data_IF_236539751594
#
_entry.id   IF_236539751594
#
_cell.length_a   1.000
_cell.length_b   1.000
_cell.length_c   1.000
_cell.angle_alpha   90.00
_cell.angle_beta   90.00
_cell.angle_gamma   90.00
#
_symmetry.space_group_name_H-M   'P 1'
#
loop_
_entity.id
_entity.type
_entity.pdbx_description
1 polymer ?
#
# COMPACT_ATOMS: atom_id res chain seq x y z
N UNK A 1 3.09 -37.51 12.05
CA UNK A 1 3.75 -36.56 10.62
C UNK A 1 3.90 -35.40 10.51
N UNK A 2 4.33 -34.46 10.18
CA UNK A 2 3.95 -33.02 9.70
C UNK A 2 3.22 -33.16 8.50
N UNK A 3 2.44 -32.70 8.10
CA UNK A 3 1.94 -32.67 6.55
C UNK A 3 2.41 -31.54 5.78
N UNK A 4 3.39 -32.00 4.89
CA UNK A 4 4.24 -31.31 4.17
C UNK A 4 3.28 -30.18 3.70
N UNK A 5 3.95 -28.83 3.16
CA UNK A 5 2.76 -27.41 2.71
C UNK A 5 2.25 -28.02 1.86
N UNK A 6 0.90 -27.65 1.73
CA UNK A 6 0.01 -28.02 0.30
C UNK A 6 -1.10 -26.75 -0.41
N UNK A 7 -0.07 -25.98 -1.27
CA UNK A 7 0.75 -26.18 -1.98
C UNK A 7 2.46 -26.18 -1.92
N UNK A 8 2.87 -26.50 -2.32
CA UNK A 8 4.10 -27.08 -1.82
C UNK A 8 4.99 -25.38 -2.26
N UNK A 9 5.92 -24.87 -1.29
CA UNK A 9 6.73 -23.39 -1.31
C UNK A 9 7.81 -23.83 -2.55
N UNK A 10 7.75 -22.61 -3.71
CA UNK A 10 7.97 -22.63 -4.56
C UNK A 10 10.10 -22.33 -4.06
N UNK A 11 10.47 -21.68 -3.28
CA UNK A 11 11.31 -21.45 -2.59
C UNK A 11 11.58 -20.95 -1.22
N UNK A 12 13.14 -20.64 -0.59
CA UNK A 12 12.79 -20.55 0.97
C UNK A 12 12.15 -19.01 0.97
N UNK A 13 12.42 -18.05 0.58
CA UNK A 13 11.35 -16.55 -0.09
C UNK A 13 10.28 -16.93 -0.04
N UNK A 14 9.25 -17.89 -0.51
CA UNK A 14 8.02 -18.06 -0.58
C UNK A 14 7.55 -18.71 0.47
N UNK A 15 8.51 -19.58 1.31
CA UNK A 15 8.03 -20.19 2.11
C UNK A 15 8.09 -19.06 3.42
N UNK A 16 8.95 -18.29 3.54
CA UNK A 16 8.82 -17.10 4.71
C UNK A 16 7.74 -16.06 4.54
N UNK A 17 7.50 -15.78 3.27
CA UNK A 17 6.53 -14.53 2.54
C UNK A 17 4.86 -15.10 3.13
N UNK A 18 4.87 -16.52 2.76
CA UNK A 18 3.66 -17.64 2.99
C UNK A 18 3.41 -17.66 4.54
N UNK A 19 4.07 -17.36 5.46
CA UNK A 19 3.91 -17.50 6.78
C UNK A 19 4.33 -15.57 7.67
N UNK A 20 4.15 -14.98 7.12
CA UNK A 20 3.93 -13.32 7.44
C UNK A 20 2.61 -13.47 6.97
N UNK A 21 2.38 -12.03 7.81
CA UNK A 21 0.98 -11.07 7.35
C UNK A 21 1.76 -9.68 6.26
N UNK A 22 3.02 -9.80 6.12
CA UNK A 22 3.52 -8.83 5.45
C UNK A 22 3.77 -9.22 4.02
N UNK A 23 3.29 -8.80 3.01
CA UNK A 23 3.80 -8.62 1.72
C UNK A 23 5.56 -8.16 1.66
N UNK A 24 6.22 -8.96 0.87
CA UNK A 24 7.61 -8.62 1.10
C UNK A 24 8.43 -8.58 -0.45
N UNK A 25 9.19 -7.29 -0.05
CA UNK A 25 10.00 -6.97 -1.59
C UNK A 25 11.61 -6.71 -1.08
N UNK A 26 12.77 -7.27 -1.71
CA UNK A 26 13.72 -7.51 -1.47
C UNK A 26 14.55 -6.26 -2.94
N UNK A 27 15.18 -5.60 -1.99
CA UNK A 27 16.40 -4.45 -3.38
C UNK A 27 17.51 -4.99 -2.60
N UNK A 28 18.57 -5.03 -3.93
CA UNK A 28 19.93 -5.64 -4.12
C UNK A 28 20.13 -4.17 -4.60
N UNK A 29 22.04 -4.19 -4.16
CA UNK A 29 22.54 -3.39 -5.22
C UNK A 29 24.04 -3.99 -5.11
N UNK A 30 24.61 -3.66 -6.46
CA UNK A 30 25.80 -3.84 -6.44
C UNK A 30 26.73 -2.66 -7.16
N UNK A 31 27.76 -2.63 -6.38
CA UNK A 31 28.20 -0.96 -7.04
C UNK A 31 26.72 0.03 -6.92
N UNK A 32 26.97 0.74 -7.96
CA UNK A 32 26.43 2.04 -8.37
C UNK A 32 24.38 1.57 -9.01
N UNK A 33 24.11 0.49 -9.26
CA UNK A 33 22.87 -0.01 -9.79
C UNK A 33 22.55 -0.56 -8.34
N UNK A 34 21.33 -0.69 -8.33
CA UNK A 34 20.37 -1.47 -7.53
C UNK A 34 18.70 -1.51 -8.22
N UNK A 35 18.43 -2.95 -7.65
CA UNK A 35 16.61 -3.31 -8.50
C UNK A 35 16.12 -3.99 -6.92
N UNK A 36 15.29 -3.75 -7.55
CA UNK A 36 14.31 -5.43 -6.52
C UNK A 36 14.60 -6.56 -7.29
N UNK A 37 15.07 -7.44 -6.64
CA UNK A 37 15.20 -8.30 -6.90
C UNK A 37 14.22 -9.75 -6.62
N UNK A 38 13.24 -9.69 -5.51
CA UNK A 38 12.63 -10.69 -5.28
C UNK A 38 11.66 -10.01 -4.63
N UNK A 39 10.27 -10.23 -5.49
CA UNK A 39 8.90 -9.54 -4.74
C UNK A 39 7.73 -10.83 -4.48
N UNK A 40 7.05 -10.79 -3.60
CA UNK A 40 6.18 -11.47 -2.78
C UNK A 40 5.20 -10.77 -2.40
N UNK A 41 3.98 -10.57 -3.29
CA UNK A 41 2.93 -9.65 -3.30
C UNK A 41 1.67 -10.18 -3.40
N UNK A 42 0.98 -10.54 -1.99
CA UNK A 42 -0.60 -11.18 -2.46
C UNK A 42 -1.51 -10.11 -1.95
N UNK A 43 -1.05 -8.53 -1.24
CA UNK A 43 -2.31 -7.89 -1.03
C UNK A 43 -1.59 -6.60 -1.50
N UNK A 44 -1.16 -6.63 -3.22
CA UNK A 44 -1.72 -5.04 -3.67
C UNK A 44 -2.34 -4.30 -3.88
N UNK A 45 -2.15 -2.60 -3.82
CA UNK A 45 -2.98 -1.73 -4.14
C UNK A 45 -2.12 -0.89 -5.00
N UNK A 46 -3.16 -0.89 -6.36
CA UNK A 46 -2.66 -0.04 -7.44
C UNK A 46 -1.59 -0.44 -8.21
N UNK A 47 -0.32 -1.21 -7.50
CA UNK A 47 0.70 -1.71 -8.18
C UNK A 47 0.71 -3.62 -8.54
N UNK A 48 1.77 -3.64 -9.45
CA UNK A 48 1.87 -4.84 -9.62
C UNK A 48 3.32 -5.66 -9.42
N UNK A 49 3.45 -7.01 -9.00
CA UNK A 49 5.02 -7.53 -8.73
C UNK A 49 6.05 -7.19 -10.37
N UNK A 50 4.99 -7.31 -11.01
CA UNK A 50 5.00 -7.81 -12.26
C UNK A 50 6.12 -6.58 -13.35
N UNK A 51 5.36 -5.26 -12.73
CA UNK A 51 5.75 -4.01 -12.65
C UNK A 51 6.84 -2.96 -12.10
N UNK A 52 7.35 -4.20 -11.18
CA UNK A 52 8.02 -3.55 -10.45
C UNK A 52 9.66 -4.07 -10.44
N UNK A 53 9.95 -5.71 -10.62
CA UNK A 53 10.55 -6.55 -10.59
C UNK A 53 11.80 -6.30 -11.65
N UNK A 54 12.75 -5.95 -10.95
CA UNK A 54 13.95 -5.89 -11.72
C UNK A 54 14.58 -4.37 -12.35
N UNK A 55 13.02 -3.08 -11.67
CA UNK A 55 13.69 -1.90 -11.36
C UNK A 55 14.19 -1.20 -10.93
N UNK A 56 15.32 -0.32 -11.11
CA UNK A 56 15.64 0.58 -10.13
C UNK A 56 14.53 1.15 -8.78
N UNK A 57 15.42 1.82 -7.44
CA UNK A 57 13.99 1.90 -6.75
C UNK A 57 13.63 3.62 -7.47
N UNK A 58 14.71 4.27 -8.06
CA UNK A 58 13.34 5.37 -8.38
C UNK A 58 12.83 5.43 -9.49
N UNK A 59 12.90 4.53 -10.38
CA UNK A 59 12.30 4.27 -11.43
C UNK A 59 10.56 3.88 -10.88
N UNK A 60 11.09 2.30 -9.94
CA UNK A 60 9.67 2.17 -9.15
C UNK A 60 8.67 3.41 -8.73
N UNK A 61 9.41 3.80 -8.04
CA UNK A 61 8.16 5.51 -7.59
C UNK A 61 8.19 6.17 -8.34
N UNK A 62 8.44 6.34 -9.90
CA UNK A 62 8.13 7.75 -11.03
C UNK A 62 6.69 7.88 -11.06
N UNK A 63 5.77 7.16 -10.37
CA UNK A 63 4.17 7.68 -10.58
C UNK A 63 4.34 8.38 -9.08
N UNK A 64 4.72 7.94 -8.03
CA UNK A 64 4.45 8.60 -6.72
C UNK A 64 4.70 10.49 -7.28
N UNK A 65 3.53 11.48 -7.06
CA UNK A 65 3.59 12.60 -7.07
C UNK A 65 5.05 13.00 -5.89
N UNK A 66 5.52 13.92 -6.33
CA UNK A 66 6.49 14.62 -5.62
C UNK A 66 8.11 13.89 -5.40
N UNK A 67 7.95 12.33 -6.07
CA UNK A 67 9.08 11.49 -6.20
C UNK A 67 10.60 12.05 -6.06
N UNK A 68 10.02 12.93 -7.77
CA UNK A 68 11.34 14.06 -8.30
C UNK A 68 12.28 14.44 -7.39
N UNK A 69 11.45 15.33 -6.23
CA UNK A 69 12.77 16.26 -4.95
C UNK A 69 12.70 14.99 -4.08
N UNK A 70 12.58 13.93 -4.20
CA UNK A 70 13.08 12.81 -3.47
C UNK A 70 14.03 12.14 -3.60
N UNK A 71 14.23 11.74 -5.27
CA UNK A 71 15.41 11.72 -6.14
C UNK A 71 17.07 12.26 -5.23
N UNK A 72 17.24 11.69 -3.22
CA UNK A 72 18.40 12.05 -3.25
C UNK A 72 19.14 10.99 -3.70
N UNK A 73 20.61 11.28 -3.76
CA UNK A 73 21.85 10.32 -3.59
C UNK A 73 21.73 9.83 -2.95
N UNK A 74 21.95 8.03 -2.37
CA UNK A 74 22.11 7.64 -1.33
C UNK A 74 20.64 7.03 -0.60
N UNK A 75 19.74 6.78 -1.05
CA UNK A 75 18.40 6.58 -0.22
C UNK A 75 18.56 5.42 -0.24
N UNK A 76 18.96 4.06 -0.68
CA UNK A 76 19.23 2.40 -1.08
C UNK A 76 19.97 2.52 -0.09
N UNK A 77 21.51 3.16 -0.26
CA UNK A 77 22.23 3.56 0.96
C UNK A 77 21.74 3.06 2.38
N UNK A 78 21.19 4.19 2.74
CA UNK A 78 20.45 4.23 4.27
C UNK A 78 19.57 3.38 4.23
N UNK A 79 19.12 2.85 3.35
CA UNK A 79 17.93 1.71 3.37
C UNK A 79 18.89 0.31 4.13
N UNK A 80 19.79 0.58 3.22
CA UNK A 80 20.96 -0.80 3.61
C UNK A 80 21.87 -0.82 5.33
N UNK A 81 22.08 0.47 5.58
CA UNK A 81 22.90 0.78 6.13
C UNK A 81 22.50 1.12 7.46
N UNK A 82 21.49 1.89 7.83
CA UNK A 82 21.16 2.53 9.06
C UNK A 82 19.76 1.85 9.45
N UNK A 83 18.77 1.12 9.07
CA UNK A 83 17.41 0.94 9.54
C UNK A 83 17.84 -0.30 10.46
N UNK A 84 16.45 -0.90 11.18
CA UNK A 84 15.35 -0.93 10.46
C UNK A 84 14.44 0.77 10.66
N UNK A 85 13.65 1.28 9.25
CA UNK A 85 13.06 2.50 9.65
C UNK A 85 11.64 1.40 9.69
N UNK A 86 10.44 2.52 10.03
CA UNK A 86 9.23 2.34 10.19
C UNK A 86 8.51 3.17 9.30
N UNK A 87 7.23 3.36 8.37
CA UNK A 87 6.58 4.48 7.58
C UNK A 87 5.47 3.78 7.88
N UNK A 88 4.51 4.91 7.05
CA UNK A 88 2.74 4.57 7.34
C UNK A 88 2.49 5.10 5.91
N UNK A 89 1.98 4.71 4.81
CA UNK A 89 1.60 4.51 4.17
C UNK A 89 -0.14 4.71 4.01
N UNK A 90 -0.81 5.31 3.46
CA UNK A 90 -2.25 4.79 3.59
C UNK A 90 -2.83 5.55 1.88
N UNK A 91 -4.28 4.52 2.11
CA UNK A 91 -5.09 4.91 0.86
C UNK A 91 -6.77 5.20 1.42
N UNK A 92 -7.56 5.68 1.01
CA UNK A 92 -9.29 5.32 1.01
C UNK A 92 -9.59 4.23 0.15
N UNK A 93 -10.38 3.34 0.32
CA UNK A 93 -10.60 1.92 -0.71
C UNK A 93 -12.32 2.06 -0.23
N UNK A 94 -12.90 1.54 -0.57
CA UNK A 94 -14.76 0.89 -0.90
C UNK A 94 -15.13 -0.38 -0.44
N UNK A 95 -13.81 -0.68 -0.18
CA UNK A 95 -13.56 -2.60 0.11
C UNK A 95 -12.58 -2.49 1.05
N UNK A 96 -12.65 -3.59 2.00
CA UNK A 96 -11.76 -4.38 2.90
C UNK A 96 -10.91 -5.47 2.38
N UNK A 97 -11.09 -5.56 1.09
CA UNK A 97 -10.42 -6.99 0.39
C UNK A 97 -9.06 -6.61 0.34
N UNK A 98 -8.02 -7.81 0.66
CA UNK A 98 -6.50 -7.54 0.85
C UNK A 98 -6.07 -7.35 -0.42
N UNK A 99 -6.32 -7.95 -1.32
CA UNK A 99 -5.89 -8.34 -2.77
C UNK A 99 -6.53 -7.44 -3.65
N UNK A 100 -6.21 -6.08 -3.95
CA UNK A 100 -6.67 -5.02 -5.41
C UNK A 100 -5.83 -5.05 -6.24
N UNK A 101 -5.00 -6.60 -6.96
CA UNK A 101 -4.80 -6.66 -7.92
C UNK A 101 -4.92 -6.40 -9.26
N UNK A 102 -4.19 -5.97 -10.57
CA UNK A 102 -5.26 -5.21 -12.01
C UNK A 102 -6.25 -6.39 -12.30
N UNK A 103 -5.27 -7.16 -12.09
CA UNK A 103 -6.20 -8.76 -13.12
C UNK A 103 -6.97 -9.62 -11.72
N UNK A 104 -7.93 -9.93 -12.18
CA UNK A 104 -8.65 -11.13 -11.28
C UNK A 104 -8.64 -12.37 -11.22
N UNK A 105 -8.12 -12.96 -10.59
CA UNK A 105 -8.55 -14.67 -10.51
C UNK A 105 -8.67 -15.17 -11.02
N UNK A 106 -8.27 -16.15 -11.85
CA UNK A 106 -9.21 -17.73 -12.72
C UNK A 106 -9.98 -17.69 -12.36
N UNK A 107 -11.16 -17.16 -12.94
CA UNK A 107 -12.80 -17.48 -12.96
C UNK A 107 -13.47 -16.47 -12.09
N UNK A 108 -12.90 -15.28 -11.66
CA UNK A 108 -13.45 -14.42 -11.48
C UNK A 108 -13.69 -13.43 -12.24
N UNK A 109 -14.83 -13.43 -12.52
CA UNK A 109 -15.03 -11.69 -13.55
C UNK A 109 -14.30 -10.01 -13.08
N UNK A 110 -13.58 -9.65 -14.21
CA UNK A 110 -13.31 -8.44 -14.35
C UNK A 110 -14.02 -7.21 -13.63
N UNK A 111 -15.36 -7.19 -14.12
CA UNK A 111 -16.29 -6.57 -13.58
C UNK A 111 -16.40 -6.33 -11.92
N UNK A 112 -16.77 -7.50 -11.46
CA UNK A 112 -16.86 -7.46 -10.15
C UNK A 112 -15.70 -7.50 -9.80
N UNK A 113 -14.46 -8.35 -9.98
CA UNK A 113 -13.26 -7.32 -9.02
C UNK A 113 -12.73 -5.94 -8.73
N UNK A 114 -13.52 -5.03 -9.86
CA UNK A 114 -12.97 -3.75 -9.97
C UNK A 114 -13.51 -3.17 -8.26
N UNK A 115 -12.63 -2.74 -7.75
CA UNK A 115 -13.08 -1.60 -6.69
C UNK A 115 -14.43 -0.60 -7.13
N UNK A 116 -15.26 -0.89 -6.79
CA UNK A 116 -17.34 0.09 -6.84
C UNK A 116 -16.37 2.10 -6.43
N UNK A 117 -17.07 2.89 -7.22
CA UNK A 117 -16.94 4.40 -6.83
C UNK A 117 -17.63 4.00 -5.81
N UNK A 118 -17.32 5.10 -4.64
CA UNK A 118 -18.10 5.83 -3.36
C UNK A 118 -19.39 5.93 -3.77
N UNK A 119 -20.38 5.57 -3.11
CA UNK A 119 -21.36 5.81 -3.36
C UNK A 119 -21.94 6.25 -1.90
N UNK A 120 -22.38 7.30 -1.95
CA UNK A 120 -22.94 7.95 -0.34
C UNK A 120 -24.73 8.01 -0.10
N UNK A 121 -24.73 6.83 -1.11
CA UNK A 121 -26.62 6.18 -0.83
C UNK A 121 -26.03 4.85 0.17
N UNK A 122 -25.01 4.06 -0.24
CA UNK A 122 -24.68 2.81 0.26
C UNK A 122 -23.20 3.15 0.77
N UNK A 123 -22.78 4.40 1.92
CA UNK A 123 -21.47 4.50 1.87
C UNK A 123 -20.43 2.94 2.49
N UNK A 124 -19.40 2.93 2.06
CA UNK A 124 -18.29 2.06 2.57
C UNK A 124 -17.38 2.52 2.16
N UNK A 125 -16.59 2.93 3.16
CA UNK A 125 -15.06 3.60 2.79
C UNK A 125 -14.65 2.69 4.12
N UNK A 126 -12.95 2.72 4.05
CA UNK A 126 -12.12 1.86 4.56
C UNK A 126 -10.80 3.08 4.55
N UNK A 127 -10.20 3.45 5.38
CA UNK A 127 -8.96 3.97 5.61
C UNK A 127 -7.61 2.66 5.51
N UNK A 128 -7.23 1.89 4.30
CA UNK A 128 -6.32 1.10 4.23
C UNK A 128 -4.61 1.95 4.35
N UNK A 129 -4.10 0.75 5.48
CA UNK A 129 -2.92 1.38 5.82
C UNK A 129 -2.16 0.19 6.05
N UNK A 130 -1.25 1.03 5.36
CA UNK A 130 0.28 -0.11 5.22
C UNK A 130 1.34 0.60 6.18
N UNK A 131 1.90 -0.28 7.02
CA UNK A 131 3.11 -0.03 8.06
C UNK A 131 4.17 -1.32 7.19
N UNK A 132 5.27 -0.16 6.58
CA UNK A 132 5.91 -0.78 5.87
C UNK A 132 7.63 -0.56 6.76
N UNK A 133 8.26 -1.49 6.64
CA UNK A 133 9.28 -2.18 7.25
C UNK A 133 10.65 -2.08 6.50
N UNK A 134 11.43 -1.33 6.96
CA UNK A 134 12.38 -1.29 5.97
C UNK A 134 13.60 -2.02 6.40
N UNK A 135 14.19 -2.80 6.37
CA UNK A 135 15.23 -3.65 7.25
C UNK A 135 16.58 -4.07 5.97
N UNK A 136 17.82 -3.49 6.20
CA UNK A 136 18.97 -3.59 5.91
C UNK A 136 19.83 -4.61 5.87
N UNK A 137 20.52 -5.72 5.63
CA UNK A 137 21.33 -6.04 5.58
C UNK A 137 22.50 -5.78 4.89
N UNK A 138 23.36 -5.18 5.52
CA UNK A 138 25.04 -4.77 5.09
C UNK A 138 25.86 -5.59 4.16
N UNK A 139 26.07 -7.12 4.75
CA UNK A 139 26.91 -7.96 4.24
C UNK A 139 26.21 -8.06 2.45
N UNK A 140 24.93 -8.42 2.49
CA UNK A 140 24.72 -8.74 0.90
C UNK A 140 24.23 -7.65 0.27
N UNK A 141 24.76 -6.55 0.07
CA UNK A 141 24.34 -5.16 0.14
C UNK A 141 22.61 -5.21 -0.13
N UNK A 142 21.46 -5.51 0.53
CA UNK A 142 20.60 -5.68 0.20
C UNK A 142 19.41 -5.25 1.33
N UNK A 143 17.98 -4.69 0.97
CA UNK A 143 17.22 -4.39 2.16
C UNK A 143 15.78 -5.21 1.65
N UNK A 144 15.11 -5.52 3.05
CA UNK A 144 13.79 -6.03 3.01
C UNK A 144 12.73 -5.01 3.28
N UNK A 145 11.83 -4.74 1.98
CA UNK A 145 10.64 -4.28 3.08
C UNK A 145 9.59 -5.29 2.84
N UNK A 146 9.04 -4.94 4.07
CA UNK A 146 7.85 -5.80 4.87
C UNK A 146 6.53 -4.60 4.74
N UNK A 147 5.65 -4.71 4.26
CA UNK A 147 4.35 -4.00 4.38
C UNK A 147 2.85 -5.01 4.71
N UNK A 148 2.77 -4.43 6.22
CA UNK A 148 1.72 -5.15 6.30
C UNK A 148 0.35 -3.95 6.52
N UNK A 149 -0.56 -4.96 5.52
CA UNK A 149 -2.04 -4.30 5.47
C UNK A 149 -2.55 -4.15 6.56
N UNK A 150 -3.43 -2.89 6.71
CA UNK A 150 -4.93 -3.19 7.82
C UNK A 150 -5.72 -2.13 7.71
N UNK A 151 -6.89 -2.25 8.21
CA UNK A 151 -8.17 -1.51 7.62
C UNK A 151 -8.39 -0.41 9.15
N UNK A 152 -9.10 0.53 8.54
CA UNK A 152 -9.98 1.14 9.93
C UNK A 152 -11.39 1.44 9.07
N UNK A 153 -12.42 1.46 9.61
CA UNK A 153 -13.74 1.48 9.03
C UNK A 153 -13.72 3.10 8.81
N UNK A 154 -14.42 3.28 8.13
CA UNK A 154 -14.83 4.46 7.99
C UNK A 154 -15.95 5.11 9.16
N UNK A 155 -16.70 4.55 9.30
CA UNK A 155 -18.02 4.61 10.15
C UNK A 155 -16.92 5.35 11.49
N UNK A 156 -16.18 4.38 12.16
CA UNK A 156 -15.58 4.43 13.09
C UNK A 156 -14.50 5.87 13.28
N UNK A 157 -13.77 6.05 12.06
CA UNK A 157 -13.05 7.43 11.45
C UNK A 157 -13.99 8.45 11.47
N UNK A 158 -14.94 8.42 10.66
CA UNK A 158 -15.95 9.34 10.64
C UNK A 158 -16.83 9.81 12.30
N UNK A 159 -17.18 9.12 13.03
CA UNK A 159 -17.62 8.99 14.38
C UNK A 159 -16.47 10.02 15.63
N UNK A 160 -15.42 9.40 15.07
CA UNK A 160 -13.93 9.99 15.91
C UNK A 160 -14.30 11.69 15.22
N UNK A 161 -14.12 13.02 15.49
CA UNK A 161 -13.69 13.93 15.29
C UNK A 161 -12.21 14.33 15.90
N UNK A 162 -11.61 12.88 16.40
CA UNK A 162 -10.10 13.47 16.39
C UNK A 162 -9.27 12.89 15.24
N UNK A 163 -9.81 11.40 14.53
CA UNK A 163 -9.92 10.91 13.38
C UNK A 163 -9.95 11.72 12.26
N UNK A 164 -11.33 12.18 12.16
CA UNK A 164 -11.75 12.46 11.04
C UNK A 164 -11.16 13.91 10.42
N UNK A 165 -11.29 15.01 11.67
CA UNK A 165 -10.70 16.38 11.30
C UNK A 165 -9.30 16.04 10.93
N UNK A 166 -8.25 15.81 11.17
CA UNK A 166 -7.40 15.35 10.33
C UNK A 166 -7.11 14.82 9.21
N UNK A 167 -7.68 13.82 8.41
CA UNK A 167 -8.17 13.05 7.29
C UNK A 167 -8.72 13.98 6.64
N UNK A 168 -9.89 14.54 6.70
CA UNK A 168 -10.73 15.61 6.14
C UNK A 168 -9.51 16.60 5.79
N UNK A 169 -8.80 16.88 6.46
CA UNK A 169 -8.10 18.29 6.34
C UNK A 169 -7.02 17.86 5.18
N UNK A 170 -6.49 16.52 5.46
CA UNK A 170 -5.49 15.91 4.21
C UNK A 170 -5.67 15.65 2.88
N UNK A 171 -7.05 15.32 3.08
CA UNK A 171 -7.56 14.86 1.88
C UNK A 171 -7.96 16.74 0.80
N UNK A 172 -8.55 17.81 2.03
CA UNK A 172 -9.17 18.94 1.18
C UNK A 172 -7.52 19.76 0.77
N UNK A 173 -6.38 19.29 1.43
CA UNK A 173 -4.66 19.74 1.05
C UNK A 173 -4.11 19.23 -0.34
N UNK A 174 -5.12 18.34 -0.51
CA UNK A 174 -4.04 17.01 -1.55
C UNK A 174 -4.22 18.09 -2.70
N UNK A 175 -3.33 18.15 -3.72
CA UNK A 175 -3.29 18.81 -4.84
C UNK A 175 -4.13 17.90 -5.98
N UNK A 176 -4.19 18.21 -7.26
CA UNK A 176 -5.57 17.48 -8.00
C UNK A 176 -4.52 16.23 -8.60
N UNK A 177 -3.11 16.06 -8.79
CA UNK A 177 -2.21 15.11 -8.94
C UNK A 177 -2.42 13.80 -8.11
N UNK A 178 -2.21 14.67 -6.78
CA UNK A 178 -2.12 13.98 -5.38
C UNK A 178 -3.77 13.18 -5.45
N UNK A 179 -4.51 13.64 -5.55
CA UNK A 179 -5.96 13.35 -5.83
C UNK A 179 -6.14 12.44 -6.74
N UNK A 180 -5.68 12.41 -7.58
CA UNK A 180 -5.78 11.50 -8.73
C UNK A 180 -4.73 10.35 -8.53
N UNK A 181 -3.73 10.61 -8.15
CA UNK A 181 -2.84 9.10 -8.00
C UNK A 181 -3.58 8.28 -7.13
N UNK A 182 -4.29 9.14 -5.79
CA UNK A 182 -4.91 8.48 -4.76
C UNK A 182 -6.43 7.74 -4.70
N UNK A 183 -6.50 7.98 -6.29
CA UNK A 183 -7.75 7.27 -7.44
C UNK A 183 -9.32 8.14 -6.38
N UNK A 184 -8.75 9.60 -5.73
CA UNK A 184 -10.20 10.73 -5.11
C UNK A 184 -10.47 11.68 -6.02
N UNK A 185 -9.95 11.98 -7.22
CA UNK A 185 -10.15 13.09 -7.79
C UNK A 185 -11.67 12.92 -7.90
N UNK A 186 -12.64 11.90 -8.55
CA UNK A 186 -14.09 12.46 -8.68
C UNK A 186 -14.78 12.37 -7.45
N UNK A 187 -14.36 11.93 -6.12
CA UNK A 187 -15.16 11.50 -5.33
C UNK A 187 -14.68 12.62 -4.25
N UNK A 188 -13.83 13.32 -4.19
CA UNK A 188 -13.20 14.22 -2.81
C UNK A 188 -14.11 14.44 -2.40
N UNK A 189 -15.29 15.15 -2.96
CA UNK A 189 -16.15 16.23 -2.40
C UNK A 189 -17.52 15.24 -1.72
N UNK A 190 -17.95 14.02 -2.14
CA UNK A 190 -18.58 13.10 -1.32
C UNK A 190 -18.27 12.65 -0.53
N UNK A 191 -17.39 11.98 -0.20
CA UNK A 191 -16.35 11.54 0.46
C UNK A 191 -16.14 12.30 2.32
N UNK A 192 -15.98 13.84 1.18
CA UNK A 192 -15.64 15.20 2.79
C UNK A 192 -17.01 15.09 3.54
N UNK A 193 -18.29 15.04 2.34
CA UNK A 193 -19.63 15.48 2.68
C UNK A 193 -19.90 14.55 3.53
N UNK A 194 -19.26 12.85 3.00
CA UNK A 194 -19.96 11.58 4.43
C UNK A 194 -18.62 12.09 5.08
N UNK A 195 -18.15 12.04 5.55
CA UNK A 195 -17.25 12.17 7.19
C UNK A 195 -18.03 13.71 7.88
N UNK A 196 -18.02 14.49 7.22
CA UNK A 196 -18.27 15.31 7.60
C UNK A 196 -19.79 15.18 8.86
N UNK A 197 -21.03 14.81 7.78
CA UNK A 197 -21.75 14.53 8.09
C UNK A 197 -21.67 13.20 9.39
N UNK A 198 -21.45 13.50 10.80
CA UNK A 198 -21.56 12.75 11.75
C UNK A 198 -22.36 12.46 12.49
N UNK A 199 -23.87 12.70 11.75
CA UNK A 199 -25.00 12.61 12.27
C UNK A 199 -24.84 13.74 13.69
N UNK A 200 -26.26 13.99 14.05
CA UNK A 200 -25.90 15.42 14.72
C UNK A 200 -25.85 13.61 16.42
N UNK A 201 -25.14 14.92 17.16
CA UNK A 201 -25.68 13.65 18.96
C UNK A 201 -27.12 14.03 19.11
N UNK A 202 -27.72 12.64 19.47
CA UNK A 202 -29.17 12.31 19.74
C UNK A 202 -28.97 13.34 20.51
N UNK A 203 -28.44 14.22 21.34
CA UNK A 203 -29.15 15.44 21.93
C UNK A 203 -29.01 16.97 21.80
#
# INVERSE_FOLDING_TARGET
TAKDADPPYADPFDALAAQVQEDLAVVRRVGDKDWACAIHLCFPYRWTAEEKIGLDFVTMHLAVPGMETFRKPGMVTNMIKFGPFTRFVWELCTDDRLNHHKEPPPGIDPEAWRERPFDPQQPRLFLRVEREVLHGFPEQEAALLAVRVSFRDGEEIRKDATLREPLCKTIESMSPEALQYKGLAEHRDAVLAWLRDAGRPPW
#
